data_IF_782932113454
#
_entry.id   IF_782932113454
#
_cell.length_a   1.000
_cell.length_b   1.000
_cell.length_c   1.000
_cell.angle_alpha   90.00
_cell.angle_beta   90.00
_cell.angle_gamma   90.00
#
_symmetry.space_group_name_H-M   'P 1'
#
loop_
_entity.id
_entity.type
_entity.pdbx_description
1 polymer ?
#
# COMPACT_ATOMS: atom_id res chain seq x y z
N UNK A 1 -12.38 18.77 -0.29
CA UNK A 1 -12.97 17.12 -1.21
C UNK A 1 -12.10 16.22 -0.40
N UNK A 2 -12.73 15.07 -1.09
CA UNK A 2 -11.74 13.53 0.12
C UNK A 2 -10.61 13.28 -0.32
N UNK A 3 -10.19 12.96 0.65
CA UNK A 3 -8.32 12.59 1.05
C UNK A 3 -8.51 11.33 -0.35
N UNK A 4 -7.76 11.56 -1.28
CA UNK A 4 -6.77 10.39 -2.06
C UNK A 4 -6.79 9.45 -1.20
N UNK A 5 -5.69 9.80 -0.50
CA UNK A 5 -4.91 8.78 0.23
C UNK A 5 -5.63 7.68 1.14
N UNK A 6 -6.72 8.09 1.01
CA UNK A 6 -7.31 6.87 2.46
C UNK A 6 -9.17 7.24 1.63
N UNK A 7 -9.32 7.28 0.65
CA UNK A 7 -10.72 7.60 -0.32
C UNK A 7 -11.72 8.34 1.07
N UNK A 8 -11.46 9.46 1.46
CA UNK A 8 -12.23 9.99 2.85
C UNK A 8 -12.26 9.46 3.43
N UNK A 9 -12.01 8.13 3.81
CA UNK A 9 -11.98 7.37 5.95
C UNK A 9 -11.39 7.86 6.70
N UNK A 10 -10.29 9.15 6.29
CA UNK A 10 -9.65 9.37 7.81
C UNK A 10 -8.59 8.81 7.98
N UNK A 11 -8.59 7.50 8.06
CA UNK A 11 -7.89 6.51 8.16
C UNK A 11 -7.34 5.37 7.10
N UNK A 12 -6.56 4.92 7.21
CA UNK A 12 -5.80 3.76 6.06
C UNK A 12 -6.23 2.80 6.82
N UNK A 13 -7.00 1.70 6.04
CA UNK A 13 -7.14 0.08 6.20
C UNK A 13 -6.21 -0.41 5.28
N UNK A 14 -6.28 -1.59 5.68
CA UNK A 14 -5.51 -2.53 5.13
C UNK A 14 -6.90 -3.28 4.68
N UNK A 15 -7.36 -2.81 3.42
CA UNK A 15 -8.99 -4.25 2.93
C UNK A 15 -8.21 -4.72 2.11
N UNK A 16 -8.30 -6.08 2.38
CA UNK A 16 -8.37 -7.51 1.18
C UNK A 16 -8.50 -8.69 1.51
N UNK A 17 -8.73 -9.47 0.67
CA UNK A 17 -8.72 -10.94 0.83
C UNK A 17 -7.82 -11.38 1.91
N UNK A 18 -8.25 -12.17 3.18
CA UNK A 18 -7.39 -12.69 3.87
C UNK A 18 -6.21 -13.11 3.20
N UNK A 19 -4.79 -13.27 2.87
CA UNK A 19 -4.27 -14.28 2.35
C UNK A 19 -3.63 -16.09 2.93
N UNK A 20 -4.17 -16.09 4.16
CA UNK A 20 -3.95 -16.96 4.95
C UNK A 20 -5.49 -18.32 4.59
N UNK A 21 -6.44 -17.65 3.71
CA UNK A 21 -7.88 -18.26 3.89
C UNK A 21 -8.37 -17.63 1.97
N UNK A 22 -7.57 -17.34 1.16
CA UNK A 22 -7.99 -16.52 -0.04
C UNK A 22 -9.39 -16.15 0.27
N UNK A 23 -9.59 -14.88 1.50
CA UNK A 23 -11.06 -14.55 1.15
C UNK A 23 -12.28 -15.48 1.85
N UNK A 24 -11.99 -16.97 2.00
CA UNK A 24 -12.88 -17.85 2.48
C UNK A 24 -13.44 -17.62 4.16
N UNK A 25 -12.43 -17.47 4.98
CA UNK A 25 -12.20 -17.37 6.21
C UNK A 25 -11.75 -18.53 7.23
N UNK A 26 -11.99 -19.75 6.32
CA UNK A 26 -11.15 -20.86 7.34
C UNK A 26 -10.26 -21.63 6.32
N UNK A 27 -9.44 -22.58 6.60
CA UNK A 27 -8.99 -23.88 6.07
C UNK A 27 -9.21 -24.72 6.42
N UNK A 28 -9.35 -25.64 5.60
CA UNK A 28 -9.61 -27.55 5.54
C UNK A 28 -8.34 -27.73 5.79
N UNK A 29 -8.01 -28.57 6.89
CA UNK A 29 -7.16 -29.49 6.67
C UNK A 29 -7.15 -31.41 7.20
N UNK A 30 -6.95 -32.15 6.40
CA UNK A 30 -6.94 -33.59 6.76
C UNK A 30 -5.97 -34.19 7.20
N UNK A 31 -6.23 -34.92 8.28
CA UNK A 31 -5.59 -35.44 9.23
C UNK A 31 -5.78 -37.03 9.40
N UNK A 32 -4.73 -38.03 9.23
CA UNK A 32 -4.66 -38.90 9.83
C UNK A 32 -5.28 -39.36 10.92
N UNK A 33 -6.20 -39.60 11.29
CA UNK A 33 -6.14 -40.25 13.18
C UNK A 33 -6.72 -41.75 13.35
N UNK A 34 -6.01 -42.09 14.83
CA UNK A 34 -6.25 -43.58 14.94
C UNK A 34 -5.22 -44.57 14.83
N UNK A 35 -5.20 -45.12 14.95
CA UNK A 35 -4.13 -46.49 15.06
C UNK A 35 -3.94 -47.15 13.66
N UNK A 36 -2.50 -47.29 13.61
CA UNK A 36 -2.47 -48.19 12.43
C UNK A 36 -3.03 -49.13 11.05
N UNK A 37 -4.13 -49.68 12.12
CA UNK A 37 -5.24 -50.39 11.82
C UNK A 37 -6.43 -50.27 11.82
N UNK A 38 -6.87 -49.02 12.02
CA UNK A 38 -8.37 -48.30 12.04
C UNK A 38 -8.30 -46.84 11.82
N UNK A 39 -6.95 -46.59 11.04
CA UNK A 39 -6.45 -44.68 10.81
C UNK A 39 -7.98 -44.58 9.94
N UNK A 40 -8.57 -43.41 10.29
CA UNK A 40 -9.38 -42.73 9.31
C UNK A 40 -8.79 -41.14 8.55
N UNK A 41 -9.13 -40.40 8.03
CA UNK A 41 -9.12 -39.38 7.21
C UNK A 41 -10.11 -38.44 7.40
N UNK A 42 -9.81 -37.55 8.70
CA UNK A 42 -10.86 -36.87 9.26
C UNK A 42 -10.54 -35.16 8.72
N UNK A 43 -11.62 -34.62 8.15
CA UNK A 43 -11.44 -33.57 7.34
C UNK A 43 -11.92 -32.40 8.54
N UNK A 44 -11.32 -31.18 9.24
CA UNK A 44 -12.03 -30.02 9.68
C UNK A 44 -11.56 -29.04 9.18
N UNK A 45 -12.28 -28.06 9.29
CA UNK A 45 -12.25 -26.15 9.23
C UNK A 45 -11.94 -25.76 10.00
N UNK A 46 -10.82 -24.92 10.26
CA UNK A 46 -10.13 -24.18 11.30
C UNK A 46 -10.34 -22.48 10.90
N UNK A 47 -10.74 -22.20 11.66
CA UNK A 47 -10.22 -20.42 11.17
C UNK A 47 -9.15 -20.04 11.15
N UNK A 48 -9.35 -19.00 10.40
CA UNK A 48 -8.02 -18.45 9.62
C UNK A 48 -8.22 -17.59 11.35
N UNK A 49 -6.59 -17.59 11.81
CA UNK A 49 -6.57 -16.37 13.45
C UNK A 49 -6.13 -15.07 12.69
N UNK A 50 -5.30 -15.20 11.27
CA UNK A 50 -5.04 -13.39 11.03
C UNK A 50 -6.65 -12.65 10.29
N UNK A 51 -7.64 -13.04 10.30
CA UNK A 51 -8.54 -12.81 9.89
C UNK A 51 -10.43 -13.24 10.67
N UNK A 52 -9.55 -13.36 11.94
CA UNK A 52 -10.50 -14.09 12.75
C UNK A 52 -12.00 -14.82 12.13
N UNK A 53 -11.87 -15.65 10.97
CA UNK A 53 -13.14 -16.42 10.84
C UNK A 53 -13.65 -15.85 9.38
N UNK A 54 -13.19 -14.14 9.32
CA UNK A 54 -14.05 -13.20 8.59
C UNK A 54 -13.98 -13.70 7.12
N UNK A 55 -12.36 -14.02 6.75
CA UNK A 55 -12.13 -14.01 5.34
C UNK A 55 -11.34 -12.75 4.88
N UNK A 56 -11.66 -11.65 5.39
CA UNK A 56 -11.30 -10.05 5.35
C UNK A 56 -10.61 -9.64 6.16
N UNK A 57 -9.23 -9.23 5.52
CA UNK A 57 -8.72 -8.15 6.38
C UNK A 57 -8.74 -7.05 6.36
N UNK A 58 -9.28 -6.62 7.25
CA UNK A 58 -10.21 -5.27 7.91
C UNK A 58 -9.17 -4.75 9.35
N UNK A 59 -7.81 -4.39 8.53
CA UNK A 59 -6.83 -4.26 9.54
C UNK A 59 -6.74 -2.56 9.48
N UNK A 60 -6.73 -1.58 10.70
CA UNK A 60 -6.30 0.02 10.59
C UNK A 60 -4.79 -0.09 10.62
N UNK A 61 -4.29 0.28 9.59
CA UNK A 61 -3.01 0.52 8.85
C UNK A 61 -2.44 1.75 9.91
N UNK A 62 -3.25 1.98 10.54
CA UNK A 62 -3.03 3.73 11.27
C UNK A 62 -3.76 4.84 9.97
N UNK A 63 -3.84 5.88 10.94
CA UNK A 63 -4.45 6.93 10.52
C UNK A 63 -3.89 7.82 9.36
N UNK A 64 -4.61 8.61 8.26
CA UNK A 64 -4.11 8.84 7.35
C UNK A 64 -3.22 10.39 7.30
N UNK A 65 -1.99 10.72 7.33
CA UNK A 65 -1.48 11.47 7.26
C UNK A 65 -1.93 13.03 6.90
N UNK A 66 -1.90 12.72 5.25
CA UNK A 66 -2.79 13.96 4.45
C UNK A 66 -4.28 14.49 5.02
N UNK A 67 -5.21 13.66 5.83
CA UNK A 67 -5.88 14.69 6.10
C UNK A 67 -5.78 14.70 6.98
N UNK A 68 -5.05 14.16 7.85
CA UNK A 68 -5.07 13.84 9.93
C UNK A 68 -6.26 13.30 10.46
N UNK A 69 -6.73 12.16 9.95
CA UNK A 69 -8.35 11.42 10.12
C UNK A 69 -9.23 12.15 9.74
N UNK A 70 -9.36 13.52 9.36
CA UNK A 70 -10.80 13.86 9.01
C UNK A 70 -11.32 13.31 7.98
N UNK A 71 -10.63 12.67 6.51
CA UNK A 71 -11.14 12.54 5.70
C UNK A 71 -11.15 13.34 4.57
N UNK A 72 -11.00 14.64 4.77
CA UNK A 72 -11.15 15.72 3.68
C UNK A 72 -10.02 16.21 4.06
N UNK A 73 -9.74 16.94 2.82
CA UNK A 73 -8.47 17.97 2.12
C UNK A 73 -9.30 19.20 1.39
N UNK A 74 -8.15 20.09 1.65
CA UNK A 74 -8.55 21.12 0.78
C UNK A 74 -6.85 20.92 -0.30
N UNK A 75 -7.38 21.54 -1.67
CA UNK A 75 -5.92 21.64 -2.36
C UNK A 75 -5.32 23.02 -2.30
N UNK A 76 -4.27 23.13 -2.53
CA UNK A 76 -3.36 24.15 -2.35
C UNK A 76 -2.61 24.21 -3.42
N UNK A 77 -2.35 26.02 -3.74
CA UNK A 77 -1.44 26.04 -4.99
C UNK A 77 -0.04 26.16 -4.29
N UNK A 78 0.77 25.56 -4.96
CA UNK A 78 2.16 26.00 -4.05
C UNK A 78 3.65 25.51 -5.07
N UNK A 79 4.87 25.25 -3.98
CA UNK A 79 6.10 24.91 -4.76
C UNK A 79 6.01 23.43 -4.09
N UNK A 80 6.19 22.17 -5.10
CA UNK A 80 5.80 20.69 -4.58
C UNK A 80 6.63 20.33 -5.47
N UNK A 81 7.51 19.26 -4.97
CA UNK A 81 8.63 18.12 -5.36
C UNK A 81 8.28 17.92 -6.88
N UNK A 82 9.38 18.01 -7.35
CA UNK A 82 8.68 17.34 -9.06
C UNK A 82 8.70 15.76 -8.91
N UNK A 83 7.57 15.77 -9.17
CA UNK A 83 7.06 14.25 -9.03
C UNK A 83 7.85 13.19 -10.06
N UNK A 84 8.17 13.68 -10.83
CA UNK A 84 9.22 12.87 -12.36
C UNK A 84 10.40 12.39 -11.22
N UNK A 85 10.92 12.97 -10.88
CA UNK A 85 12.65 13.01 -10.34
C UNK A 85 12.01 12.61 -8.08
N UNK A 86 11.06 12.46 -7.94
CA UNK A 86 11.01 12.59 -6.45
C UNK A 86 11.38 13.93 -5.75
N UNK A 87 11.86 15.25 -6.46
CA UNK A 87 12.74 16.18 -6.25
C UNK A 87 13.87 15.98 -5.96
N UNK A 88 14.62 15.03 -6.82
CA UNK A 88 16.08 14.72 -7.02
C UNK A 88 16.44 15.71 -8.03
N UNK A 89 15.51 16.06 -8.91
CA UNK A 89 16.43 16.97 -9.62
C UNK A 89 17.05 16.30 -10.99
N UNK A 90 16.75 15.19 -10.63
CA UNK A 90 18.08 14.18 -11.68
C UNK A 90 17.34 12.87 -12.00
N UNK A 91 16.81 12.08 -12.50
CA UNK A 91 16.53 10.50 -12.80
C UNK A 91 17.81 9.51 -13.35
N UNK A 92 17.91 8.66 -13.20
CA UNK A 92 18.81 7.48 -13.75
C UNK A 92 18.54 7.52 -15.13
N UNK A 93 19.65 7.41 -16.38
CA UNK A 93 19.64 7.20 -17.30
C UNK A 93 19.44 5.48 -17.58
N UNK A 94 18.05 5.16 -18.22
CA UNK A 94 18.16 3.76 -18.74
C UNK A 94 19.09 3.12 -19.96
N UNK A 95 19.54 4.40 -20.72
CA UNK A 95 20.43 3.69 -21.64
C UNK A 95 21.81 4.09 -21.23
N UNK A 96 22.44 4.25 -20.71
CA UNK A 96 23.47 5.09 -20.59
C UNK A 96 24.46 4.97 -19.25
N UNK A 97 25.40 4.22 -19.26
CA UNK A 97 25.69 3.73 -18.11
C UNK A 97 27.43 3.70 -17.99
N UNK A 98 27.96 4.29 -16.61
CA UNK A 98 29.39 4.67 -16.68
C UNK A 98 30.20 3.28 -16.93
N UNK A 99 31.33 2.93 -17.50
CA UNK A 99 32.49 2.01 -17.31
C UNK A 99 32.28 0.65 -16.08
N UNK A 100 31.76 1.51 -14.88
CA UNK A 100 31.57 0.31 -13.47
C UNK A 100 30.07 -0.08 -13.88
N UNK A 101 29.26 0.09 -14.86
CA UNK A 101 27.79 -0.43 -14.68
C UNK A 101 27.09 0.31 -14.01
N UNK A 102 27.12 1.70 -14.04
CA UNK A 102 26.26 2.33 -12.74
C UNK A 102 25.19 3.23 -13.83
N UNK A 103 24.08 2.72 -13.74
CA UNK A 103 23.60 4.31 -14.80
C UNK A 103 23.66 5.59 -14.22
N UNK A 104 24.31 6.38 -15.48
CA UNK A 104 24.13 7.75 -15.62
C UNK A 104 23.13 8.76 -14.86
N UNK A 105 23.44 9.56 -14.08
CA UNK A 105 22.17 10.94 -14.19
C UNK A 105 21.78 11.57 -15.05
N UNK A 106 20.95 11.89 -15.39
CA UNK A 106 20.58 12.66 -16.08
C UNK A 106 19.78 13.61 -15.86
N UNK A 107 19.45 14.90 -15.82
CA UNK A 107 18.74 16.15 -15.59
C UNK A 107 17.31 15.82 -15.58
N UNK A 108 16.44 15.82 -14.44
CA UNK A 108 15.14 15.37 -15.04
C UNK A 108 13.83 16.23 -15.95
N UNK A 109 13.67 15.75 -16.98
CA UNK A 109 13.05 15.86 -18.08
C UNK A 109 12.04 17.24 -17.78
N UNK A 110 10.95 17.01 -16.99
CA UNK A 110 9.97 17.62 -16.74
C UNK A 110 9.91 18.82 -15.80
N UNK A 111 10.98 18.78 -15.39
CA UNK A 111 11.87 19.87 -14.12
C UNK A 111 12.88 20.88 -14.46
N UNK A 112 13.71 20.04 -15.50
CA UNK A 112 14.75 20.77 -15.94
C UNK A 112 16.22 21.08 -14.97
N UNK A 113 15.56 20.28 -13.47
CA UNK A 113 16.96 19.98 -12.75
C UNK A 113 16.22 20.64 -11.51
N UNK A 114 15.06 21.30 -11.97
CA UNK A 114 14.40 22.04 -10.76
C UNK A 114 13.65 20.62 -9.44
N UNK A 115 14.47 21.10 -8.68
CA UNK A 115 13.92 19.84 -7.42
C UNK A 115 12.33 19.91 -7.46
N UNK A 116 12.06 21.54 -7.37
CA UNK A 116 10.32 21.76 -6.96
C UNK A 116 10.12 22.55 -7.88
N UNK A 117 8.58 22.48 -8.11
CA UNK A 117 8.18 23.51 -9.17
C UNK A 117 6.19 23.61 -8.84
N UNK A 118 5.96 24.94 -9.49
CA UNK A 118 4.27 25.01 -9.29
C UNK A 118 3.68 23.90 -9.51
N UNK A 119 2.89 23.78 -8.50
CA UNK A 119 1.75 22.66 -8.29
C UNK A 119 1.06 22.63 -6.98
N UNK A 120 0.13 21.69 -7.25
CA UNK A 120 -0.41 21.99 -5.77
C UNK A 120 -0.27 20.82 -4.62
N UNK A 121 -0.62 20.90 -3.36
CA UNK A 121 -0.48 19.67 -2.43
C UNK A 121 -1.77 19.86 -1.57
N UNK A 122 -2.19 19.15 -1.09
CA UNK A 122 -3.23 18.49 0.08
C UNK A 122 -2.87 18.88 1.26
N UNK A 123 -3.43 20.07 1.88
CA UNK A 123 -3.40 19.82 3.53
C UNK A 123 -4.89 19.60 3.97
N UNK A 124 -4.91 18.67 5.69
CA UNK A 124 -6.27 18.63 6.32
C UNK A 124 -7.00 19.74 5.95
N UNK A 125 -8.52 19.48 5.71
CA UNK A 125 -9.56 20.40 6.12
C UNK A 125 -10.33 19.99 7.45
N UNK A 126 -10.63 20.98 8.40
CA UNK A 126 -11.27 20.85 9.69
C UNK A 126 -12.31 21.40 9.11
N UNK A 127 -13.07 22.10 8.30
CA UNK A 127 -14.85 22.31 8.51
C UNK A 127 -15.35 21.60 8.59
#
# INVERSE_FOLDING_TARGET
>A
MKCPDCDGAGDRTLSGPCPDCAGRGWNEYTSREGFETSAQYVTRAVRCGNCYGEGYLNRPLGYCRTCNRTGQVRRVEGIVPCEVCDGWGFVHSGTEFYPSGQPKRITCPNCQGQKRIPGFYYVPDYS
#
